data_IF_693248299584
#
_entry.id   IF_693248299584
#
_cell.length_a   1.000
_cell.length_b   1.000
_cell.length_c   1.000
_cell.angle_alpha   90.00
_cell.angle_beta   90.00
_cell.angle_gamma   90.00
#
_symmetry.space_group_name_H-M   'P 1'
#
loop_
_entity.id
_entity.type
_entity.pdbx_description
1 polymer ?
#
# COMPACT_ATOMS: atom_id res chain seq x y z
N UNK A 1 -14.05 -9.50 -26.45
CA UNK A 1 -13.96 -9.75 -24.70
C UNK A 1 -14.18 -9.24 -24.17
N UNK A 2 -15.19 -9.21 -23.19
CA UNK A 2 -16.29 -8.12 -22.27
C UNK A 2 -15.97 -7.36 -21.33
N UNK A 3 -16.12 -6.24 -21.42
CA UNK A 3 -15.81 -5.05 -20.68
C UNK A 3 -16.72 -5.71 -19.00
N UNK A 4 -15.78 -6.44 -18.39
CA UNK A 4 -16.27 -6.56 -16.90
C UNK A 4 -16.37 -5.28 -16.27
N UNK A 5 -17.72 -4.98 -15.88
CA UNK A 5 -17.88 -3.57 -15.15
C UNK A 5 -17.09 -4.08 -13.75
N UNK A 6 -15.57 -3.62 -13.65
CA UNK A 6 -14.89 -3.64 -12.82
C UNK A 6 -15.61 -2.81 -11.68
N UNK A 7 -16.26 -3.93 -10.78
CA UNK A 7 -17.07 -3.57 -9.20
C UNK A 7 -15.77 -3.10 -8.49
N UNK A 8 -16.52 -1.70 -8.00
CA UNK A 8 -15.39 -0.87 -7.29
C UNK A 8 -14.70 -1.52 -6.05
N UNK A 9 -13.60 -1.80 -5.68
CA UNK A 9 -13.01 -2.44 -4.58
C UNK A 9 -13.81 -1.56 -3.46
N UNK A 10 -14.07 -2.54 -2.74
CA UNK A 10 -15.01 -1.84 -1.14
C UNK A 10 -14.03 -0.60 -0.76
N UNK A 11 -14.48 0.19 -0.03
CA UNK A 11 -14.06 0.95 1.08
C UNK A 11 -12.56 0.47 1.99
N UNK A 12 -11.39 0.92 2.21
CA UNK A 12 -10.72 -0.16 3.63
C UNK A 12 -11.71 0.31 4.67
N UNK A 13 -11.69 -1.02 5.51
CA UNK A 13 -12.31 -0.55 6.75
C UNK A 13 -11.13 -0.15 8.08
N UNK A 14 -11.86 0.08 8.79
CA UNK A 14 -10.76 0.97 9.53
C UNK A 14 -9.59 -0.33 10.34
N UNK A 15 -10.15 -1.49 10.53
CA UNK A 15 -9.04 -2.64 10.40
C UNK A 15 -8.06 -2.64 9.51
N UNK A 16 -8.47 -2.65 8.20
CA UNK A 16 -8.19 -2.73 7.21
C UNK A 16 -6.77 -1.07 7.57
N UNK A 17 -7.65 -0.43 7.69
CA UNK A 17 -6.79 1.46 7.85
C UNK A 17 -5.73 1.27 8.92
N UNK A 18 -5.67 0.56 9.98
CA UNK A 18 -4.59 0.19 10.75
C UNK A 18 -3.67 -0.77 10.67
N UNK A 19 -4.35 -1.72 9.80
CA UNK A 19 -3.30 -2.88 9.74
C UNK A 19 -2.17 -1.68 8.60
N UNK A 20 -2.88 -1.05 7.64
CA UNK A 20 -1.81 -0.68 6.55
C UNK A 20 -1.01 0.53 7.06
N UNK A 21 -1.36 0.89 8.33
CA UNK A 21 -0.33 2.26 8.97
C UNK A 21 0.71 1.19 9.70
N UNK A 22 -0.07 0.48 10.35
CA UNK A 22 1.20 -0.46 11.39
C UNK A 22 1.85 -1.03 9.95
N UNK A 23 1.89 -1.69 9.06
CA UNK A 23 2.76 -2.62 8.13
C UNK A 23 4.01 -1.25 7.75
N UNK A 24 3.30 -0.37 6.93
CA UNK A 24 4.06 0.89 6.62
C UNK A 24 4.61 1.55 7.86
N UNK A 25 4.52 1.74 8.93
CA UNK A 25 5.16 2.19 9.69
C UNK A 25 7.21 1.15 9.70
N UNK A 26 6.71 0.21 9.27
CA UNK A 26 8.18 -0.80 9.82
C UNK A 26 9.32 -0.07 8.46
N UNK A 27 8.11 0.26 7.19
CA UNK A 27 9.05 0.68 6.08
C UNK A 27 9.17 2.32 5.88
N UNK A 28 9.00 2.65 7.04
CA UNK A 28 8.51 4.89 6.99
C UNK A 28 9.84 5.34 6.18
N UNK A 29 11.15 5.06 6.62
CA UNK A 29 12.59 5.36 6.68
C UNK A 29 12.76 4.90 4.83
N UNK A 30 12.21 4.09 4.41
CA UNK A 30 12.52 3.60 3.07
C UNK A 30 11.49 4.27 2.09
N UNK A 31 10.11 4.91 2.45
CA UNK A 31 8.52 5.17 1.87
C UNK A 31 8.96 6.68 1.71
N UNK A 32 9.21 6.87 3.00
CA UNK A 32 9.19 8.51 3.36
C UNK A 32 10.55 9.15 2.93
N UNK A 33 11.58 8.60 2.18
CA UNK A 33 12.64 8.74 1.87
C UNK A 33 13.20 10.07 1.05
N UNK A 34 12.81 11.33 1.49
CA UNK A 34 12.96 12.44 0.68
C UNK A 34 14.28 11.98 -0.89
N UNK A 35 15.47 11.39 -0.42
CA UNK A 35 16.06 10.77 -1.11
C UNK A 35 15.77 10.61 -2.65
N UNK A 36 16.09 11.06 -3.52
CA UNK A 36 15.95 10.42 -4.82
C UNK A 36 17.02 10.01 -5.85
N UNK A 37 17.25 9.10 -5.45
CA UNK A 37 18.68 8.25 -6.54
C UNK A 37 18.01 6.86 -6.92
N UNK A 38 18.67 6.49 -8.15
CA UNK A 38 17.97 5.23 -9.03
C UNK A 38 17.73 3.93 -8.23
N UNK A 39 19.11 4.30 -7.38
CA UNK A 39 18.93 2.85 -5.78
C UNK A 39 17.57 3.14 -5.20
N UNK A 40 17.21 4.15 -4.76
CA UNK A 40 16.12 4.48 -3.51
C UNK A 40 14.84 4.51 -4.38
N UNK A 41 14.72 4.37 -5.52
CA UNK A 41 13.26 4.37 -6.41
C UNK A 41 13.21 2.28 -6.16
N UNK A 42 14.46 1.68 -6.53
CA UNK A 42 13.83 0.34 -6.34
C UNK A 42 13.88 -0.24 -5.10
N UNK A 43 14.26 0.77 -3.79
CA UNK A 43 13.80 0.36 -2.10
C UNK A 43 12.90 0.58 -2.02
N UNK A 44 12.23 1.75 -2.56
CA UNK A 44 10.86 1.88 -2.45
C UNK A 44 9.79 0.82 -3.10
N UNK A 45 10.30 0.69 -4.13
CA UNK A 45 8.87 -0.80 -4.76
C UNK A 45 9.26 -2.05 -4.23
N UNK A 46 10.56 -2.25 -3.75
CA UNK A 46 10.90 -3.65 -2.83
C UNK A 46 10.08 -3.04 -1.88
N UNK A 47 10.11 -2.41 -1.09
CA UNK A 47 9.61 -1.81 0.29
C UNK A 47 8.07 -1.88 0.50
N UNK A 48 7.31 -0.98 -0.99
CA UNK A 48 5.90 -1.43 -1.15
C UNK A 48 5.79 -3.15 -1.46
N UNK A 49 6.36 -3.37 -1.90
CA UNK A 49 5.84 -4.69 -2.83
C UNK A 49 5.62 -6.08 -1.16
N UNK A 50 6.88 -5.39 -0.37
CA UNK A 50 6.93 -6.19 1.27
C UNK A 50 5.73 -5.71 2.03
N UNK A 51 5.35 -4.49 1.91
CA UNK A 51 3.94 -3.99 2.54
C UNK A 51 2.88 -4.95 1.83
N UNK A 52 2.65 -4.99 1.00
CA UNK A 52 1.51 -5.79 0.31
C UNK A 52 1.57 -7.03 0.27
N UNK A 53 2.49 -7.68 0.31
CA UNK A 53 2.59 -8.73 1.13
C UNK A 53 2.37 -9.40 2.15
N UNK A 54 2.98 -8.50 3.26
CA UNK A 54 2.76 -8.60 4.78
C UNK A 54 1.39 -7.93 4.95
N UNK A 55 0.82 -6.74 4.56
CA UNK A 55 -0.97 -6.62 4.28
C UNK A 55 -1.72 -7.44 3.83
N UNK A 56 -1.24 -8.34 2.66
CA UNK A 56 -2.52 -9.47 2.46
C UNK A 56 -2.05 -10.44 2.85
N UNK A 57 -1.11 -10.71 3.95
CA UNK A 57 -0.97 -12.39 4.75
C UNK A 57 -1.69 -11.93 5.87
N UNK A 58 -1.87 -10.73 6.55
CA UNK A 58 -2.70 -10.30 7.56
C UNK A 58 -4.11 -10.24 7.88
N UNK A 59 -4.59 -9.47 6.15
CA UNK A 59 -5.62 -9.15 6.13
C UNK A 59 -6.81 -10.05 6.13
N UNK A 60 -7.45 -10.03 6.81
CA UNK A 60 -8.73 -11.11 6.86
C UNK A 60 -9.76 -10.83 5.83
N UNK A 61 -9.84 -9.65 5.67
CA UNK A 61 -10.93 -9.28 4.07
C UNK A 61 -10.33 -9.22 3.16
N UNK A 62 -10.01 -8.38 2.03
CA UNK A 62 -9.56 -8.26 1.05
C UNK A 62 -8.69 -7.94 0.69
N UNK A 63 -7.89 -8.74 -0.16
CA UNK A 63 -6.40 -8.60 -0.65
C UNK A 63 -6.51 -7.25 -1.90
N UNK A 64 -5.28 -6.76 -1.62
CA UNK A 64 -5.12 -5.44 -1.94
C UNK A 64 -3.52 -5.18 -2.97
N UNK A 65 -3.40 -4.96 -3.99
CA UNK A 65 -2.45 -4.58 -4.83
C UNK A 65 -2.07 -2.99 -4.60
N UNK A 66 -0.68 -3.23 -4.67
CA UNK A 66 0.23 -2.05 -4.25
C UNK A 66 0.18 -1.19 -4.66
N UNK A 67 -0.50 -0.75 -6.05
CA UNK A 67 -0.79 0.56 -6.14
C UNK A 67 -2.53 1.33 -5.67
N UNK A 68 -3.42 0.22 -4.84
CA UNK A 68 -3.91 0.63 -4.18
C UNK A 68 -3.79 1.29 -2.62
N UNK A 69 -2.46 0.09 -1.49
CA UNK A 69 -1.97 0.56 -0.68
C UNK A 69 -1.41 1.76 -0.84
N UNK A 70 -0.55 2.02 -2.07
CA UNK A 70 0.32 3.15 -2.17
C UNK A 70 -0.59 4.61 -2.26
N UNK A 71 -1.97 4.46 -3.29
CA UNK A 71 -2.77 5.82 -3.53
C UNK A 71 -3.49 6.04 -1.80
N UNK A 72 -3.76 4.90 -1.00
CA UNK A 72 -4.73 5.19 -0.03
C UNK A 72 -3.33 5.88 1.28
N UNK A 73 -2.47 5.51 1.08
CA UNK A 73 -1.33 5.77 1.88
C UNK A 73 -0.75 7.52 1.70
N UNK A 74 -0.98 7.50 0.36
CA UNK A 74 -0.48 9.00 -0.28
C UNK A 74 -1.21 9.89 0.07
N UNK A 75 -3.07 9.80 0.01
CA UNK A 75 -4.27 10.12 0.61
C UNK A 75 -4.02 10.61 2.14
N UNK A 76 -3.82 9.48 3.34
CA UNK A 76 -3.84 10.09 4.03
C UNK A 76 -2.93 10.59 4.62
N UNK A 77 -1.81 10.62 4.09
CA UNK A 77 -0.59 11.77 4.12
C UNK A 77 -0.66 13.30 4.41
N UNK A 78 -1.43 13.18 3.04
CA UNK A 78 -1.96 14.76 3.01
C UNK A 78 -3.34 15.76 3.65
N UNK A 79 -3.84 14.96 4.70
CA UNK A 79 -4.72 15.45 5.76
C UNK A 79 -3.42 15.47 6.75
#
# INVERSE_FOLDING_TARGET
>A
MSLENKKRAPNFSFKEKCLLVSVIHNFKHIVENKVTSSTTWRDKDSAWTQITAGFNYQTTEHARCKEQLKKYYDNIKKV
#
